data_IF_241223253378
#
_entry.id   IF_241223253378
#
_cell.length_a   1.000
_cell.length_b   1.000
_cell.length_c   1.000
_cell.angle_alpha   90.00
_cell.angle_beta   90.00
_cell.angle_gamma   90.00
#
_symmetry.space_group_name_H-M   'P 1'
#
loop_
_entity.id
_entity.type
_entity.pdbx_description
1 polymer ?
#
# COMPACT_ATOMS: atom_id res chain seq x y z
N UNK A 1 17.48 -5.85 13.21
CA UNK A 1 17.28 -4.29 12.61
C UNK A 1 16.25 -4.56 11.89
N UNK A 2 15.36 -3.65 10.82
CA UNK A 2 14.27 -3.61 10.07
C UNK A 2 14.40 -4.29 8.75
N UNK A 3 13.89 -4.39 7.92
CA UNK A 3 14.01 -4.88 6.49
C UNK A 3 12.59 -4.77 5.73
N UNK A 4 12.78 -3.55 4.86
CA UNK A 4 11.39 -2.94 4.56
C UNK A 4 11.50 -3.28 2.96
N UNK A 5 10.00 -3.96 2.43
CA UNK A 5 9.91 -3.78 1.17
C UNK A 5 8.82 -2.63 0.86
N UNK A 6 9.01 -1.77 0.10
CA UNK A 6 8.12 -0.95 -0.18
C UNK A 6 7.50 -1.05 -1.99
N UNK A 7 6.32 -1.63 -2.00
CA UNK A 7 5.47 -2.20 -3.50
C UNK A 7 5.16 -0.63 -3.99
N UNK A 8 4.91 -0.50 -5.04
CA UNK A 8 4.65 1.11 -5.76
C UNK A 8 5.80 2.12 -5.53
N UNK A 9 6.77 1.48 -5.54
CA UNK A 9 7.94 2.68 -5.11
C UNK A 9 8.04 3.42 -6.54
N UNK A 10 7.67 3.70 -7.62
CA UNK A 10 7.95 4.33 -8.37
C UNK A 10 6.28 5.45 -8.64
N UNK A 11 5.44 4.87 -7.37
CA UNK A 11 4.47 6.23 -7.20
C UNK A 11 4.88 7.52 -6.52
N UNK A 12 3.57 8.67 -6.47
CA UNK A 12 4.33 9.85 -5.57
C UNK A 12 4.63 9.73 -4.08
N UNK A 13 4.17 8.93 -3.58
CA UNK A 13 4.51 8.85 -2.13
C UNK A 13 6.00 7.98 -2.45
N UNK A 14 5.89 6.90 -2.87
CA UNK A 14 7.30 5.80 -2.92
C UNK A 14 8.26 6.71 -3.59
N UNK A 15 7.86 7.33 -4.16
CA UNK A 15 10.19 8.04 -4.87
C UNK A 15 10.63 8.96 -3.59
N UNK A 16 9.59 9.63 -2.57
CA UNK A 16 9.92 10.35 -1.84
C UNK A 16 10.00 9.26 -0.45
N UNK A 17 9.41 8.31 0.04
CA UNK A 17 9.49 7.61 1.11
C UNK A 17 10.78 6.46 1.01
N UNK A 18 11.17 5.66 0.05
CA UNK A 18 12.14 5.14 -0.55
C UNK A 18 13.86 6.00 -0.06
N UNK A 19 13.70 6.97 -0.34
CA UNK A 19 15.15 7.52 0.06
C UNK A 19 15.16 7.88 1.47
N UNK A 20 13.88 8.34 1.66
CA UNK A 20 14.35 9.00 3.54
C UNK A 20 14.15 7.51 4.29
N UNK A 21 13.45 6.41 3.77
CA UNK A 21 13.92 5.43 4.74
C UNK A 21 14.93 4.54 4.90
N UNK A 22 15.17 4.81 3.30
CA UNK A 22 16.83 4.27 3.15
C UNK A 22 18.49 4.78 4.20
N UNK A 23 18.07 6.34 4.03
CA UNK A 23 18.61 7.49 5.41
C UNK A 23 18.63 7.15 6.31
N UNK A 24 17.57 6.10 7.23
CA UNK A 24 17.35 6.13 8.11
C UNK A 24 17.46 4.63 8.45
N UNK A 25 17.57 3.78 8.05
CA UNK A 25 17.73 2.20 8.17
C UNK A 25 18.73 1.85 7.45
N UNK A 26 19.13 2.32 6.67
CA UNK A 26 20.19 2.08 5.41
C UNK A 26 19.48 1.17 4.44
N UNK A 27 20.68 1.69 2.83
CA UNK A 27 20.16 1.51 2.06
C UNK A 27 19.64 0.40 1.30
N UNK A 28 20.54 -1.00 2.20
CA UNK A 28 20.39 -2.55 1.80
C UNK A 28 19.25 -3.25 2.78
N UNK A 29 18.89 -2.24 3.63
CA UNK A 29 17.51 -2.69 4.63
C UNK A 29 16.32 -2.23 3.94
N UNK A 30 16.09 -1.55 2.96
CA UNK A 30 14.58 -0.90 2.14
C UNK A 30 14.98 -1.32 1.06
N UNK A 31 14.33 -1.90 0.56
CA UNK A 31 13.65 -2.70 -1.11
C UNK A 31 13.41 -2.33 -1.34
N UNK A 32 13.38 -1.13 -2.48
CA UNK A 32 12.15 -0.80 -3.46
C UNK A 32 11.58 -1.87 -4.49
N UNK A 33 10.15 -1.43 -4.75
CA UNK A 33 9.44 -2.81 -5.93
C UNK A 33 8.68 -2.00 -6.65
N UNK A 34 8.50 -1.82 -7.73
CA UNK A 34 7.55 -1.43 -8.52
C UNK A 34 6.93 -2.07 -10.06
N UNK A 35 5.91 -2.54 -11.25
CA UNK A 35 6.09 -2.81 -12.07
C UNK A 35 7.23 -2.24 -13.08
N UNK A 36 7.17 -1.03 -13.25
CA UNK A 36 8.03 0.36 -14.03
C UNK A 36 9.30 0.69 -13.59
N UNK A 37 10.16 -0.16 -14.10
CA UNK A 37 11.32 -0.69 -13.86
C UNK A 37 12.10 1.29 -14.26
N UNK A 38 11.46 1.86 -15.22
CA UNK A 38 11.94 2.94 -15.90
C UNK A 38 11.48 4.04 -14.74
N UNK A 39 10.53 4.41 -13.66
CA UNK A 39 10.33 5.20 -12.98
C UNK A 39 11.25 4.92 -11.77
N UNK A 40 11.93 3.98 -11.58
CA UNK A 40 12.49 3.42 -10.32
C UNK A 40 14.06 3.12 -10.62
N UNK A 41 14.60 4.08 -11.65
CA UNK A 41 16.10 4.05 -12.20
C UNK A 41 17.11 4.55 -10.77
N UNK A 42 16.81 5.69 -10.79
CA UNK A 42 17.28 6.12 -9.36
C UNK A 42 17.20 5.80 -8.60
N UNK A 43 16.17 4.82 -7.88
CA UNK A 43 16.18 4.15 -6.76
C UNK A 43 17.26 2.80 -6.67
N UNK A 44 17.10 2.26 -8.22
CA UNK A 44 18.03 0.98 -7.95
C UNK A 44 19.67 1.49 -7.87
N UNK A 45 19.70 3.09 -8.39
CA UNK A 45 21.11 3.22 -8.33
C UNK A 45 21.25 3.20 -6.35
N UNK A 46 20.53 3.75 -5.88
CA UNK A 46 20.51 4.01 -4.20
C UNK A 46 20.73 2.56 -3.40
N UNK A 47 20.33 1.48 -3.85
CA UNK A 47 19.92 0.61 -3.02
C UNK A 47 19.17 -0.39 -3.85
N UNK A 48 18.59 -1.83 -3.39
CA UNK A 48 17.93 -3.03 -3.84
C UNK A 48 16.60 -2.45 -4.64
N UNK A 49 16.44 -2.73 -5.47
CA UNK A 49 15.02 -2.76 -6.44
C UNK A 49 14.93 -4.05 -7.17
N UNK A 50 13.52 -4.51 -7.05
CA UNK A 50 13.08 -5.42 -7.60
C UNK A 50 11.60 -5.36 -8.47
N UNK A 51 11.69 -5.68 -9.82
CA UNK A 51 10.36 -5.44 -10.63
C UNK A 51 9.56 -6.25 -10.44
N UNK A 52 8.26 -5.96 -9.85
CA UNK A 52 7.13 -6.78 -8.85
C UNK A 52 6.08 -5.98 -10.29
N UNK A 53 5.39 -6.87 -10.21
CA UNK A 53 3.85 -6.87 -10.35
C UNK A 53 2.66 -7.82 -9.14
N UNK A 54 2.61 -6.73 -8.51
CA UNK A 54 2.31 -7.26 -7.11
C UNK A 54 1.11 -8.04 -6.90
N UNK A 55 0.36 -8.35 -8.18
CA UNK A 55 -0.89 -9.74 -8.61
C UNK A 55 0.08 -10.87 -9.26
N UNK A 56 1.22 -10.84 -9.21
CA UNK A 56 2.60 -12.48 -9.15
C UNK A 56 2.56 -12.32 -7.29
N UNK A 57 1.92 -13.24 -7.13
CA UNK A 57 1.81 -13.66 -5.59
C UNK A 57 3.54 -14.75 -5.76
N UNK A 58 4.16 -15.30 -5.93
CA UNK A 58 5.07 -16.11 -6.27
C UNK A 58 5.78 -15.53 -6.16
N UNK A 59 6.24 -14.54 -6.70
CA UNK A 59 7.63 -13.55 -7.37
C UNK A 59 7.18 -12.37 -6.30
N UNK A 60 6.25 -11.90 -5.30
CA UNK A 60 6.31 -11.48 -4.12
C UNK A 60 6.91 -12.03 -2.84
N UNK A 61 6.33 -13.26 -3.07
CA UNK A 61 7.00 -13.81 -1.51
C UNK A 61 8.20 -14.08 -1.70
N UNK A 62 8.86 -14.91 -3.02
CA UNK A 62 10.09 -14.94 -3.27
C UNK A 62 11.30 -14.03 -2.97
N UNK A 63 10.78 -12.56 -3.17
CA UNK A 63 11.04 -11.26 -2.79
C UNK A 63 11.38 -11.02 -1.23
N UNK A 64 10.20 -11.12 -0.53
CA UNK A 64 9.67 -11.31 0.66
C UNK A 64 11.29 -12.10 1.57
N UNK A 65 10.81 -13.09 1.43
CA UNK A 65 12.26 -14.62 1.63
C UNK A 65 13.61 -13.99 1.62
N UNK A 66 13.97 -13.64 0.15
CA UNK A 66 14.99 -13.26 -0.21
C UNK A 66 15.64 -12.27 0.79
N UNK A 67 14.65 -11.27 0.62
CA UNK A 67 15.25 -10.10 1.52
C UNK A 67 15.29 -9.93 3.10
N UNK A 68 14.57 -11.30 3.63
CA UNK A 68 14.16 -10.96 4.77
C UNK A 68 12.86 -10.08 5.36
N UNK A 69 12.48 -9.77 4.96
CA UNK A 69 11.64 -8.83 4.70
C UNK A 69 10.32 -8.97 6.31
N UNK A 70 10.50 -7.48 7.15
CA UNK A 70 9.81 -8.25 8.28
C UNK A 70 8.25 -6.64 8.70
N UNK A 71 8.68 -5.73 7.14
CA UNK A 71 7.60 -4.53 7.21
C UNK A 71 7.16 -4.56 5.94
N UNK A 72 5.86 -4.40 5.00
CA UNK A 72 5.77 -4.35 3.74
C UNK A 72 4.82 -2.57 3.80
N UNK A 73 5.50 -2.10 2.82
CA UNK A 73 4.74 -0.48 2.60
C UNK A 73 4.19 -1.26 1.34
N UNK A 74 2.57 -1.33 1.13
CA UNK A 74 1.70 -1.47 0.15
C UNK A 74 1.07 0.21 -0.41
N UNK A 75 1.70 0.39 -1.49
CA UNK A 75 1.87 2.24 -1.69
C UNK A 75 0.88 2.31 -3.38
N UNK A 76 0.61 0.73 -3.89
CA UNK A 76 0.20 0.48 -4.88
C UNK A 76 -1.51 1.23 -5.29
N UNK A 77 -1.76 1.52 -5.57
CA UNK A 77 -3.04 2.03 -6.23
C UNK A 77 -3.26 2.69 -7.31
N UNK A 78 -4.57 2.26 -7.95
CA UNK A 78 -5.17 3.09 -9.23
C UNK A 78 -6.05 4.00 -8.48
N UNK A 79 -5.89 5.44 -8.72
CA UNK A 79 -6.61 6.78 -7.96
C UNK A 79 -7.96 7.03 -9.30
N UNK A 80 -8.64 7.59 -8.24
CA UNK A 80 -10.06 7.67 -8.73
C UNK A 80 -10.36 8.14 -10.00
N UNK A 81 -9.84 9.16 -10.62
CA UNK A 81 -9.76 9.61 -12.07
C UNK A 81 -9.83 8.23 -13.28
N UNK A 82 -8.47 7.42 -12.91
CA UNK A 82 -8.63 6.46 -13.66
C UNK A 82 -9.44 4.93 -12.94
N UNK A 83 -9.65 5.25 -12.09
CA UNK A 83 -10.40 4.08 -11.47
C UNK A 83 -11.90 3.71 -11.95
N UNK A 84 -12.33 5.17 -11.88
CA UNK A 84 -13.70 5.43 -12.52
C UNK A 84 -13.77 4.86 -14.16
N UNK A 85 -12.73 5.44 -15.00
CA UNK A 85 -12.52 4.78 -16.48
C UNK A 85 -12.80 2.88 -16.47
N UNK A 86 -12.62 2.24 -15.09
CA UNK A 86 -12.37 0.93 -15.77
C UNK A 86 -12.26 0.34 -14.05
N UNK A 87 -13.81 0.52 -13.03
CA UNK A 87 -14.17 0.26 -12.06
C UNK A 87 -13.48 -1.52 -11.72
N UNK A 88 -13.29 -2.70 -12.78
CA UNK A 88 -13.22 -3.76 -12.12
C UNK A 88 -11.76 -3.77 -11.87
N UNK A 89 -11.05 -3.01 -12.71
CA UNK A 89 -9.55 -3.13 -13.09
C UNK A 89 -8.83 -2.68 -11.65
N UNK A 90 -9.32 -1.21 -11.35
CA UNK A 90 -9.41 -0.68 -9.90
C UNK A 90 -9.71 -1.70 -8.72
N UNK A 91 -10.80 -2.29 -9.01
CA UNK A 91 -10.66 -3.11 -7.63
C UNK A 91 -9.67 -4.13 -7.58
N UNK A 92 -9.40 -4.76 -8.65
CA UNK A 92 -8.49 -5.81 -8.75
C UNK A 92 -6.96 -5.61 -8.55
N UNK A 93 -7.08 -4.39 -8.79
CA UNK A 93 -5.41 -4.44 -8.52
C UNK A 93 -5.37 -3.32 -6.79
N UNK A 94 -6.69 -2.69 -6.72
CA UNK A 94 -6.25 -1.84 -5.03
C UNK A 94 -6.49 -3.10 -3.97
N UNK A 95 -7.35 -4.15 -4.67
CA UNK A 95 -7.49 -5.35 -3.08
C UNK A 95 -7.02 -6.43 -3.69
N UNK A 96 -6.70 -6.33 -4.89
CA UNK A 96 -5.55 -7.58 -5.11
C UNK A 96 -3.90 -7.61 -4.41
N UNK A 97 -3.93 -6.81 -4.81
CA UNK A 97 -2.71 -6.02 -4.17
C UNK A 97 -2.20 -5.88 -2.23
N UNK A 98 -3.36 -5.35 -2.12
CA UNK A 98 -3.60 -5.31 -0.32
C UNK A 98 -3.83 -7.37 0.15
N UNK A 99 -4.63 -7.70 -0.58
CA UNK A 99 -4.95 -9.01 0.30
C UNK A 99 -3.72 -10.06 -0.39
N UNK A 100 -3.12 -9.34 -1.31
CA UNK A 100 -1.70 -10.71 -1.12
C UNK A 100 -0.75 -10.03 -0.36
N UNK A 101 -0.68 -8.63 -0.08
CA UNK A 101 0.40 -8.02 0.97
C UNK A 101 -0.35 -8.55 2.36
N UNK A 102 -1.44 -9.00 2.54
CA UNK A 102 -1.70 -9.06 3.89
C UNK A 102 -1.82 -10.70 4.11
N UNK A 103 -1.94 -11.43 3.01
CA UNK A 103 -1.66 -12.69 2.80
C UNK A 103 -0.15 -13.48 3.24
N UNK A 104 0.43 -12.54 2.49
CA UNK A 104 2.30 -13.01 2.58
C UNK A 104 2.42 -12.54 3.97
N UNK A 105 2.22 -11.34 4.21
CA UNK A 105 2.16 -10.77 5.88
C UNK A 105 2.14 -12.14 6.74
N UNK A 106 0.77 -12.05 6.42
CA UNK A 106 0.49 -13.91 7.69
C UNK A 106 1.06 -14.30 7.73
N UNK A 107 1.94 -15.04 6.85
CA UNK A 107 2.32 -16.27 6.16
C UNK A 107 4.31 -16.10 6.58
N UNK A 108 4.21 -15.09 6.29
CA UNK A 108 5.78 -14.44 6.68
C UNK A 108 6.55 -13.65 7.87
N UNK A 109 5.15 -13.47 8.95
CA UNK A 109 5.25 -12.47 9.87
C UNK A 109 5.52 -11.12 9.94
N UNK A 110 5.16 -10.25 9.02
CA UNK A 110 5.51 -9.19 7.93
C UNK A 110 4.07 -8.09 9.25
N UNK A 111 4.98 -7.36 9.21
CA UNK A 111 3.91 -5.48 9.40
C UNK A 111 3.46 -5.20 8.13
N UNK A 112 1.93 -4.45 7.55
CA UNK A 112 1.45 -4.09 6.57
C UNK A 112 1.35 -3.03 7.15
N UNK A 113 1.89 -1.66 6.32
CA UNK A 113 1.16 -0.37 6.41
C UNK A 113 0.80 -0.10 4.85
N UNK A 114 -0.78 0.17 4.56
CA UNK A 114 -1.17 0.83 3.37
C UNK A 114 -2.03 1.96 3.42
N UNK A 115 -1.96 3.05 2.79
CA UNK A 115 -2.56 4.44 2.72
C UNK A 115 -3.83 4.29 2.43
N UNK A 116 -4.51 4.62 3.43
CA UNK A 116 -6.44 5.16 3.55
C UNK A 116 -6.15 6.11 2.67
N UNK A 117 -7.60 6.98 2.70
CA UNK A 117 -7.59 8.53 1.99
C UNK A 117 -8.38 9.17 2.87
N UNK A 118 -8.79 10.29 2.46
CA UNK A 118 -10.61 11.06 2.83
C UNK A 118 -11.27 10.90 1.34
N UNK A 119 -11.24 9.80 0.87
CA UNK A 119 -11.70 9.50 -0.23
C UNK A 119 -12.30 8.24 0.49
N UNK A 120 -12.12 7.57 1.83
CA UNK A 120 -13.26 6.73 2.36
C UNK A 120 -13.77 7.45 2.92
N UNK A 121 -14.37 8.61 2.83
CA UNK A 121 -15.41 9.43 3.47
C UNK A 121 -16.60 9.54 2.34
N UNK A 122 -17.77 9.41 2.46
CA UNK A 122 -18.73 9.56 2.02
C UNK A 122 -19.49 10.84 1.99
N UNK A 123 -20.84 11.11 0.79
CA UNK A 123 -21.23 12.31 0.62
C UNK A 123 -22.25 12.91 2.16
N UNK A 124 -22.49 11.47 2.88
CA UNK A 124 -23.13 12.03 4.29
C UNK A 124 -22.69 12.02 5.16
N UNK A 125 -21.07 11.71 4.80
CA UNK A 125 -19.73 12.45 6.11
C UNK A 125 -19.75 13.84 7.07
N UNK A 126 -19.97 13.81 8.17
CA UNK A 126 -20.53 15.78 9.15
C UNK A 126 -19.10 16.18 7.90
N UNK A 127 -18.97 16.98 7.73
CA UNK A 127 -17.81 17.69 7.60
C UNK A 127 -17.05 18.78 8.36
N UNK A 128 -17.94 18.74 9.68
CA UNK A 128 -16.98 19.33 10.61
C UNK A 128 -17.00 18.46 11.70
N UNK A 129 -15.56 18.64 12.61
CA UNK A 129 -15.01 17.57 13.39
C UNK A 129 -15.32 15.89 13.10
N UNK A 130 -14.97 15.80 12.23
CA UNK A 130 -15.57 14.14 11.36
C UNK A 130 -14.95 13.58 12.66
N UNK A 131 -15.64 12.71 13.05
CA UNK A 131 -14.85 11.68 14.25
C UNK A 131 -14.46 10.52 13.60
N UNK A 132 -12.73 9.82 14.17
CA UNK A 132 -12.00 8.79 12.95
C UNK A 132 -12.62 7.56 12.92
N UNK A 133 -13.99 7.20 13.73
CA UNK A 133 -14.71 6.13 13.61
C UNK A 133 -15.97 6.24 12.84
N UNK A 134 -16.02 7.65 12.04
CA UNK A 134 -17.65 7.61 11.07
C UNK A 134 -17.45 6.59 10.22
N UNK A 135 -18.95 6.11 10.04
CA UNK A 135 -19.70 5.68 8.89
C UNK A 135 -19.34 5.43 8.22
N UNK A 136 -18.76 5.04 7.20
CA UNK A 136 -18.15 5.05 6.19
C UNK A 136 -19.22 4.39 4.82
N UNK A 137 -20.51 5.15 4.79
CA UNK A 137 -21.42 4.27 3.90
C UNK A 137 -21.38 5.39 2.63
N UNK A 138 -22.46 5.43 1.89
CA UNK A 138 -22.11 6.51 0.52
C UNK A 138 -21.12 7.18 -0.31
N UNK A 139 -20.19 5.90 -0.38
CA UNK A 139 -19.22 6.70 -1.13
C UNK A 139 -19.59 6.18 -2.68
N UNK A 140 -18.65 7.47 -3.53
CA UNK A 140 -19.29 8.02 -4.68
C UNK A 140 -18.74 7.18 -5.57
N UNK A 141 -17.27 6.81 -5.07
CA UNK A 141 -16.51 6.50 -6.19
C UNK A 141 -16.06 4.79 -6.43
N UNK A 142 -15.20 4.38 -6.87
CA UNK A 142 -14.62 2.90 -6.87
C UNK A 142 -13.83 2.88 -5.71
N UNK A 143 -12.99 3.87 -5.90
CA UNK A 143 -11.83 4.41 -5.38
C UNK A 143 -12.02 4.58 -3.66
N UNK A 144 -13.06 5.43 -3.50
CA UNK A 144 -13.30 4.89 -1.96
C UNK A 144 -13.99 4.38 -1.54
N UNK A 145 -14.57 3.24 -2.56
CA UNK A 145 -15.04 1.97 -1.77
C UNK A 145 -13.81 0.86 -1.49
N UNK A 146 -12.97 1.08 -2.40
CA UNK A 146 -11.67 0.35 -2.11
C UNK A 146 -10.71 0.77 -0.93
N UNK A 147 -10.98 2.00 -0.80
CA UNK A 147 -10.32 2.45 0.28
C UNK A 147 -10.94 1.97 1.83
N UNK A 148 -12.35 2.17 1.93
CA UNK A 148 -13.54 1.60 3.23
C UNK A 148 -12.77 0.04 3.22
N UNK A 149 -12.53 -1.06 1.97
CA UNK A 149 -12.82 -2.22 1.79
C UNK A 149 -11.28 -2.85 2.15
N UNK A 150 -10.08 -1.88 1.60
CA UNK A 150 -9.27 -1.89 2.85
C UNK A 150 -8.74 -1.43 4.07
N UNK A 151 -9.62 -0.94 4.69
CA UNK A 151 -9.64 -0.70 6.10
C UNK A 151 -10.27 -2.09 6.96
N UNK A 152 -11.32 -2.22 6.45
CA UNK A 152 -12.14 -3.40 6.91
C UNK A 152 -11.74 -4.81 6.68
N UNK A 153 -10.78 -4.85 5.53
CA UNK A 153 -9.59 -5.68 5.53
C UNK A 153 -8.21 -5.81 6.68
N UNK A 154 -8.06 -4.91 6.60
CA UNK A 154 -6.76 -4.25 7.34
C UNK A 154 -7.11 -5.06 9.07
N UNK A 155 -8.34 -4.46 9.16
CA UNK A 155 -8.69 -5.19 10.76
C UNK A 155 -9.23 -6.13 11.01
N UNK A 156 -9.84 -6.77 9.66
CA UNK A 156 -9.98 -8.61 9.92
C UNK A 156 -8.79 -9.51 10.40
N UNK A 157 -8.15 -8.84 9.27
CA UNK A 157 -6.70 -9.68 9.07
C UNK A 157 -5.84 -9.55 10.24
N UNK A 158 -6.08 -7.73 11.40
CA UNK A 158 -5.65 -7.92 12.49
C UNK A 158 -6.15 -8.90 13.81
N UNK A 159 -7.17 -8.97 13.66
CA UNK A 159 -8.35 -9.14 14.89
C UNK A 159 -8.34 -11.18 14.12
N UNK A 160 -8.43 -11.53 13.30
CA UNK A 160 -8.23 -12.59 12.71
C UNK A 160 -6.71 -13.40 13.21
N UNK A 161 -5.62 -12.70 12.69
CA UNK A 161 -4.44 -13.54 12.31
C UNK A 161 -3.67 -12.85 13.26
N UNK A 162 -3.79 -11.68 13.51
CA UNK A 162 -2.79 -11.47 14.56
C UNK A 162 -1.70 -10.42 13.46
N UNK A 163 -2.02 -9.98 12.33
CA UNK A 163 -0.80 -9.53 11.48
C UNK A 163 -1.10 -7.81 11.90
N UNK A 164 0.39 -7.42 12.18
CA UNK A 164 0.07 -5.96 12.68
C UNK A 164 -0.04 -4.80 11.14
N UNK A 165 -1.28 -4.19 11.04
CA UNK A 165 -2.07 -3.43 10.35
C UNK A 165 -1.82 -2.33 10.67
N UNK A 166 -1.31 -1.45 10.00
CA UNK A 166 -1.37 0.26 9.91
C UNK A 166 -2.31 1.26 8.95
N UNK A 167 -2.42 1.94 9.22
CA UNK A 167 -2.94 2.94 7.89
C UNK A 167 -3.21 4.22 8.15
N UNK A 168 -3.32 5.28 7.59
CA UNK A 168 -3.53 6.48 7.42
C UNK A 168 -4.26 6.94 6.73
N UNK A 169 -5.21 7.65 6.71
CA UNK A 169 -6.12 8.21 5.29
C UNK A 169 -5.47 9.58 5.20
N UNK A 170 -4.76 10.07 4.74
CA UNK A 170 -4.17 10.91 3.65
C UNK A 170 -5.24 11.88 2.81
N UNK A 171 -4.93 13.07 3.20
CA UNK A 171 -5.55 14.47 2.69
C UNK A 171 -5.17 14.32 0.61
N UNK A 172 -5.29 15.88 0.29
CA UNK A 172 -4.59 15.68 -1.14
C UNK A 172 -3.14 16.25 -0.91
N UNK A 173 -2.31 14.93 -1.05
CA UNK A 173 -1.33 15.46 -1.60
C UNK A 173 -0.60 16.37 -2.17
N UNK A 174 0.24 17.30 -1.69
CA UNK A 174 0.81 18.26 -2.71
C UNK A 174 2.40 17.71 -3.22
N UNK A 175 3.22 17.55 -4.07
CA UNK A 175 4.50 17.46 -4.44
C UNK A 175 5.37 18.30 -5.91
#
# INVERSE_FOLDING_TARGET
>A
MKKILIVGAGGQIGSELVPHLRSLYGNNNVVAADISVEKCKHLAEDGPFEELNVLDKDKYISIVRKYGIDSIFNLVALLSATGEKNPELAWNINIGALTNSLNIAKDNNCAVFTPSSIGAFGKDTPKDKTPQDTLQRSNTTIYGVCKVTGELLSDYYFNRFGVDTRSVRFPGLIS
#
